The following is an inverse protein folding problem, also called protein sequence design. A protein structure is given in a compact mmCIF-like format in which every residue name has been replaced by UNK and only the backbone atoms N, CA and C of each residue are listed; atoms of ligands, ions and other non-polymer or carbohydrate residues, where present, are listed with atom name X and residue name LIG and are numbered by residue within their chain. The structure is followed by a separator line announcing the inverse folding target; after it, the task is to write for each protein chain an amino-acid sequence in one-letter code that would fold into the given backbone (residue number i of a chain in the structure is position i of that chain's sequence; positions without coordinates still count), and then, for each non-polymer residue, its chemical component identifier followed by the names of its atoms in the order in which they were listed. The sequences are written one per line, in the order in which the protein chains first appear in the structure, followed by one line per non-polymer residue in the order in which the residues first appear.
data_IF_499740239072
#
_entry.id   IF_499740239072
#
_cell.length_a   1.000
_cell.length_b   1.000
_cell.length_c   1.000
_cell.angle_alpha   90.00
_cell.angle_beta   90.00
_cell.angle_gamma   90.00
#
_symmetry.space_group_name_H-M   'P 1'
#
loop_
_entity.id
_entity.type
_entity.pdbx_description
1 polymer ?
#
# COMPACT_ATOMS: atom_id res chain seq x y z
N UNK A 1 2.42 -30.34 5.81
CA UNK A 1 2.13 -28.65 5.35
C UNK A 1 2.29 -27.72 6.13
N UNK A 2 3.00 -27.80 7.99
CA UNK A 2 2.86 -26.46 8.49
C UNK A 2 3.90 -25.72 7.20
N UNK A 3 4.97 -25.62 6.66
CA UNK A 3 5.58 -24.70 5.82
C UNK A 3 5.18 -24.11 5.17
N UNK A 4 4.39 -24.80 4.28
CA UNK A 4 3.61 -24.32 3.12
C UNK A 4 2.54 -23.02 3.71
N UNK A 5 1.82 -23.64 4.42
CA UNK A 5 0.58 -23.21 5.30
C UNK A 5 1.48 -21.75 5.85
N UNK A 6 2.25 -21.41 7.15
CA UNK A 6 2.73 -20.79 6.89
C UNK A 6 3.36 -19.64 5.86
N UNK A 7 4.33 -19.97 4.44
CA UNK A 7 3.98 -18.83 4.01
C UNK A 7 3.05 -18.30 3.27
N UNK A 8 2.25 -19.68 3.10
CA UNK A 8 0.88 -18.70 2.47
C UNK A 8 0.15 -18.03 3.03
N UNK A 9 -0.07 -17.63 5.08
CA UNK A 9 -0.58 -16.94 5.34
C UNK A 9 -0.96 -15.74 5.59
N UNK A 10 0.36 -15.37 4.94
CA UNK A 10 0.45 -14.03 4.56
C UNK A 10 0.65 -13.16 3.02
N UNK A 11 0.14 -12.14 2.90
CA UNK A 11 1.02 -11.58 1.38
C UNK A 11 2.31 -11.44 1.76
N UNK A 12 3.11 -11.40 0.73
CA UNK A 12 4.56 -10.58 0.53
C UNK A 12 4.51 -9.54 -0.70
N UNK A 13 5.60 -8.80 -0.12
CA UNK A 13 5.78 -7.65 -0.94
C UNK A 13 7.22 -7.17 -0.92
N UNK A 14 7.48 -7.40 -1.98
CA UNK A 14 8.96 -6.71 -2.16
C UNK A 14 9.21 -5.12 -2.55
N UNK A 15 7.74 -4.57 -3.13
CA UNK A 15 7.41 -3.40 -3.43
C UNK A 15 6.62 -2.74 -2.56
N UNK A 16 7.60 -1.97 -1.44
CA UNK A 16 6.56 -0.88 -0.04
C UNK A 16 5.01 -0.26 -1.33
N UNK A 17 5.46 0.67 -2.00
CA UNK A 17 4.73 1.33 -2.54
C UNK A 17 3.35 0.67 -3.18
N UNK A 18 3.68 -0.64 -3.79
CA UNK A 18 2.70 -1.72 -3.78
C UNK A 18 1.62 -1.66 -2.81
N UNK A 19 2.06 -1.82 -1.61
CA UNK A 19 1.74 -2.80 -0.41
C UNK A 19 1.02 -1.31 0.13
N UNK A 20 1.31 -0.42 0.19
CA UNK A 20 0.37 0.96 0.01
C UNK A 20 -0.40 1.20 -0.25
N UNK A 21 -0.72 0.89 -1.89
CA UNK A 21 -2.15 1.03 -2.52
C UNK A 21 -2.89 -0.60 -2.20
N UNK A 22 -2.19 -1.48 -1.46
CA UNK A 22 -2.46 -2.76 -1.08
C UNK A 22 -3.55 -2.16 -0.06
N UNK A 23 -2.78 -1.67 1.64
CA UNK A 23 -3.72 -1.16 2.77
C UNK A 23 -4.54 -0.02 2.07
N UNK A 24 -4.75 0.49 1.76
CA UNK A 24 -5.62 1.45 1.20
C UNK A 24 -6.97 0.78 1.16
N UNK A 25 -6.58 -0.12 0.08
CA UNK A 25 -8.41 -0.78 -0.57
C UNK A 25 -8.50 -1.81 1.33
N UNK A 26 -7.59 -2.42 2.06
CA UNK A 26 -7.98 -3.43 2.90
C UNK A 26 -8.19 -2.59 4.37
N UNK A 27 -7.20 -1.78 4.81
CA UNK A 27 -7.48 -0.82 6.12
C UNK A 27 -8.83 0.16 5.61
N UNK A 28 -8.41 1.02 4.62
CA UNK A 28 -9.21 2.27 4.74
C UNK A 28 -10.43 2.10 4.14
N UNK A 29 -10.80 1.50 2.95
CA UNK A 29 -11.64 1.70 1.84
C UNK A 29 -12.78 0.40 2.25
N UNK A 30 -12.21 -0.69 2.63
CA UNK A 30 -12.58 -1.96 3.23
C UNK A 30 -12.91 -2.08 5.12
N UNK A 31 -12.32 -1.70 5.26
CA UNK A 31 -12.47 -1.39 7.11
C UNK A 31 -11.77 -3.49 7.33
N UNK A 32 -11.37 -3.91 6.56
CA UNK A 32 -10.54 -5.22 6.93
C UNK A 32 -9.93 -5.42 7.63
N UNK A 33 -8.92 -4.87 7.58
CA UNK A 33 -7.61 -4.34 8.86
C UNK A 33 -8.16 -3.38 9.92
N UNK A 34 -8.28 -4.09 10.60
CA UNK A 34 -8.27 -3.44 12.31
C UNK A 34 -7.44 -3.47 13.26
N UNK A 35 -7.22 -2.26 13.92
CA UNK A 35 -7.81 -1.36 13.70
C UNK A 35 -7.13 -0.19 12.63
N UNK A 36 -7.95 0.46 11.94
CA UNK A 36 -6.92 1.93 11.14
C UNK A 36 -5.93 2.89 11.37
N UNK A 37 -5.01 2.38 11.07
CA UNK A 37 -3.71 3.17 11.50
C UNK A 37 -3.65 4.79 11.54
N UNK A 38 -4.05 5.29 12.66
CA UNK A 38 -3.88 6.77 12.43
C UNK A 38 -2.98 7.75 13.18
N UNK A 39 -2.06 8.32 12.17
CA UNK A 39 -0.68 9.46 12.73
C UNK A 39 -1.23 9.93 14.07
N UNK A 40 -2.39 10.47 14.03
CA UNK A 40 -2.66 11.51 15.27
C UNK A 40 -3.02 10.64 16.45
N UNK A 41 -3.59 9.72 16.32
CA UNK A 41 -3.46 8.60 17.78
C UNK A 41 -2.40 8.08 18.13
N UNK A 42 -1.13 7.84 17.26
CA UNK A 42 -0.58 7.08 17.10
C UNK A 42 0.84 8.49 17.50
N UNK A 43 0.24 9.76 17.03
CA UNK A 43 1.31 10.45 17.84
C UNK A 43 1.08 10.69 19.73
N UNK A 44 -0.05 10.56 19.34
CA UNK A 44 -0.74 10.85 21.24
C UNK A 44 -0.17 9.45 21.99
N UNK A 45 0.06 8.43 21.25
CA UNK A 45 0.13 7.33 22.09
C UNK A 45 1.51 7.17 22.51
N UNK A 46 2.49 7.05 21.72
CA UNK A 46 4.08 7.44 21.34
C UNK A 46 4.57 8.80 21.50
N UNK A 47 4.12 9.74 22.54
CA UNK A 47 4.99 10.86 22.85
C UNK A 47 6.42 11.13 22.80
N UNK A 48 7.08 9.97 23.49
CA UNK A 48 8.58 10.03 23.34
C UNK A 48 9.24 10.41 21.60
N UNK A 49 8.36 9.56 20.95
CA UNK A 49 8.63 9.77 19.81
C UNK A 49 9.19 11.55 18.98
N UNK A 50 8.38 12.26 19.67
CA UNK A 50 8.05 13.92 18.96
C UNK A 50 7.69 13.80 17.89
N UNK A 51 6.43 13.07 17.35
CA UNK A 51 6.20 13.66 15.96
C UNK A 51 5.32 14.39 16.33
N UNK A 52 5.83 15.23 14.53
CA UNK A 52 5.38 16.36 13.78
C UNK A 52 4.23 16.10 12.86
N UNK A 53 2.94 16.16 13.71
CA UNK A 53 1.52 15.62 12.76
C UNK A 53 1.40 16.91 11.67
N UNK A 54 2.54 17.89 11.64
CA UNK A 54 1.80 18.76 10.44
C UNK A 54 3.16 18.67 9.53
N UNK A 55 3.62 17.58 9.48
CA UNK A 55 4.91 17.13 8.74
C UNK A 55 4.85 17.14 7.33
N UNK A 56 5.57 17.84 6.55
CA UNK A 56 5.79 18.39 4.75
C UNK A 56 7.03 16.69 4.13
N UNK A 57 7.41 16.24 5.11
CA UNK A 57 7.88 15.34 5.16
C UNK A 57 7.97 13.35 5.56
N UNK A 58 8.02 12.34 4.87
CA UNK A 58 7.60 11.38 5.90
C UNK A 58 8.10 11.09 7.05
N UNK A 59 6.97 10.41 7.67
CA UNK A 59 7.37 10.18 9.18
C UNK A 59 7.46 9.17 9.35
N UNK A 60 9.05 8.39 9.62
CA UNK A 60 9.30 7.35 9.54
C UNK A 60 8.52 6.03 10.47
N UNK A 61 8.28 6.68 11.64
CA UNK A 61 7.54 5.38 12.43
C UNK A 61 6.27 5.48 12.14
N UNK A 62 5.13 5.97 11.37
CA UNK A 62 4.49 5.38 10.75
C UNK A 62 4.73 4.86 9.26
N UNK A 63 6.13 4.73 8.53
CA UNK A 63 6.24 4.43 7.13
C UNK A 63 6.69 2.80 7.52
N UNK A 64 6.98 2.91 9.11
CA UNK A 64 8.01 1.57 9.35
C UNK A 64 6.48 0.63 9.64
N UNK A 65 5.42 1.51 10.46
CA UNK A 65 4.06 0.25 10.60
C UNK A 65 3.87 -0.16 9.66
N UNK A 66 3.66 0.76 8.23
CA UNK A 66 2.68 -0.30 7.06
C UNK A 66 3.96 -1.11 6.51
N UNK A 67 5.31 -0.46 6.40
CA UNK A 67 5.89 -2.13 6.08
C UNK A 67 6.32 -3.13 6.94
N UNK A 68 6.27 -3.21 7.98
CA UNK A 68 6.34 -3.71 8.91
C UNK A 68 4.67 -4.88 9.17
N UNK A 69 3.75 -4.54 8.42
CA UNK A 69 2.19 -5.05 8.73
C UNK A 69 2.10 -5.78 7.60
N UNK A 70 1.64 -7.13 9.10
CA UNK A 70 1.38 -8.96 8.23
C UNK A 70 -0.09 -8.52 7.88
N UNK A 71 -0.16 -9.00 6.19
CA UNK A 71 -1.41 -8.64 6.03
C UNK A 71 -2.02 -10.17 5.49
N UNK A 72 -2.81 -10.88 6.17
CA UNK A 72 -3.28 -12.22 6.03
C UNK A 72 -3.89 -12.40 4.53
N UNK A 73 -3.05 -13.71 4.09
CA UNK A 73 -3.37 -13.79 3.02
C UNK A 73 -5.23 -13.58 1.96
N UNK A 74 -6.14 -14.24 3.18
CA UNK A 74 -7.05 -14.08 2.81
C UNK A 74 -8.13 -13.28 2.22
N UNK A 75 -7.55 -12.29 2.66
CA UNK A 75 -7.96 -11.03 2.59
C UNK A 75 -7.32 -10.37 1.15
N UNK A 76 -6.42 -11.01 0.49
CA UNK A 76 -6.32 -11.19 -1.21
C UNK A 76 -7.45 -10.91 -1.86
N UNK A 77 -8.49 -11.86 -1.87
CA UNK A 77 -9.70 -12.07 -2.56
C UNK A 77 -10.57 -10.50 -2.70
N UNK A 78 -10.52 -9.74 -1.77
CA UNK A 78 -11.40 -8.34 -1.50
C UNK A 78 -10.26 -7.33 -2.52
N UNK A 79 -9.38 -7.83 -3.21
CA UNK A 79 -8.78 -6.22 -3.50
C UNK A 79 -8.83 -6.74 -4.90
N UNK A 80 -9.77 -6.20 -5.48
CA UNK A 80 -10.53 -6.16 -6.99
C UNK A 80 -9.68 -4.58 -8.11
N UNK A 81 -9.79 -3.35 -6.98
CA UNK A 81 -8.99 -2.48 -7.65
C UNK A 81 -7.92 -1.74 -7.02
N UNK A 82 -7.38 -1.51 -7.37
CA UNK A 82 -6.14 -0.89 -6.52
C UNK A 82 -5.93 1.01 -7.38
N UNK A 83 -6.01 2.15 -6.62
CA UNK A 83 -6.11 3.14 -6.61
C UNK A 83 -5.91 3.90 -6.07
N UNK A 84 -4.01 4.71 -6.73
CA UNK A 84 -2.89 5.06 -6.21
C UNK A 84 -3.87 6.83 -6.44
N UNK A 85 -4.07 7.67 -5.22
CA UNK A 85 -4.53 8.93 -5.46
C UNK A 85 -4.19 9.92 -4.16
N UNK A 86 -3.93 10.94 -4.80
CA UNK A 86 -2.70 11.79 -3.48
C UNK A 86 -3.62 11.77 -2.42
N UNK A 87 -5.05 11.82 -2.56
CA UNK A 87 -5.90 12.13 -1.25
C UNK A 87 -5.99 11.08 -0.28
N UNK A 88 -5.61 9.68 -0.52
CA UNK A 88 -5.52 8.27 -0.02
C UNK A 88 -5.44 8.30 1.66
N UNK A 89 -5.94 8.14 2.35
CA UNK A 89 -5.33 8.12 3.80
C UNK A 89 -3.99 7.45 3.85
N UNK A 90 -3.70 6.80 3.58
CA UNK A 90 -2.41 5.92 3.62
C UNK A 90 -1.32 6.71 3.60
N UNK A 91 -1.22 7.43 2.62
CA UNK A 91 -0.20 8.73 1.89
C UNK A 91 -0.31 9.70 3.63
N UNK A 92 -1.31 10.13 3.35
CA UNK A 92 -1.80 11.53 4.94
C UNK A 92 -1.60 10.63 6.18
N UNK A 93 -1.61 9.53 6.05
CA UNK A 93 -0.74 8.95 7.53
C UNK A 93 0.69 8.97 7.60
N UNK A 94 1.39 8.62 6.63
CA UNK A 94 3.07 9.09 6.57
C UNK A 94 3.37 10.14 6.29
N UNK A 95 2.67 11.20 5.36
CA UNK A 95 3.13 12.50 5.27
C UNK A 95 1.91 13.50 5.57
N UNK A 96 1.72 13.89 6.60
CA UNK A 96 0.14 14.78 6.93
C UNK A 96 -0.37 15.77 6.30
N UNK A 97 0.78 16.51 5.13
CA UNK A 97 0.77 17.69 4.51
C UNK A 97 1.30 17.49 2.81
N UNK A 98 0.95 16.32 2.48
CA UNK A 98 1.55 15.83 1.38
C UNK A 98 0.84 16.34 0.36
N UNK A 99 0.96 17.19 -1.00
CA UNK A 99 0.48 17.99 -1.97
C UNK A 99 0.20 16.95 -3.26
N UNK A 100 0.92 15.56 -3.15
CA UNK A 100 0.59 14.91 -3.97
C UNK A 100 1.06 14.72 -5.11
N UNK A 101 2.36 16.13 -5.25
CA UNK A 101 3.20 16.10 -6.10
C UNK A 101 4.47 15.52 -6.55
N UNK A 102 5.08 15.07 -5.73
CA UNK A 102 6.21 14.55 -5.12
C UNK A 102 6.17 12.71 -5.92
N UNK A 103 7.29 12.28 -6.25
CA UNK A 103 7.56 10.91 -6.40
C UNK A 103 7.20 10.08 -5.37
N UNK A 104 7.31 10.27 -4.34
CA UNK A 104 8.01 9.07 -3.12
C UNK A 104 7.20 8.20 -3.01
N UNK A 105 5.80 8.03 -3.46
CA UNK A 105 5.03 7.07 -3.69
C UNK A 105 4.48 6.43 -5.02
N UNK A 106 5.37 6.44 -5.80
CA UNK A 106 5.37 5.89 -7.26
C UNK A 106 5.25 5.07 -7.07
N UNK A 107 4.77 3.90 -7.77
CA UNK A 107 4.99 2.54 -8.23
C UNK A 107 6.01 2.41 -9.63
N UNK A 108 6.94 1.96 -9.24
CA UNK A 108 8.06 1.67 -10.93
C UNK A 108 8.65 0.44 -10.79
N UNK A 109 8.25 -0.16 -10.05
CA UNK A 109 8.86 -1.34 -9.80
C UNK A 109 7.62 -2.18 -9.87
N UNK A 110 7.19 -3.74 -9.76
CA UNK A 110 6.59 -4.43 -9.74
C UNK A 110 6.69 -5.68 -10.05
N UNK A 111 6.80 -7.21 -9.02
CA UNK A 111 6.83 -8.31 -10.01
C UNK A 111 5.55 -8.70 -10.32
N UNK A 112 5.27 -9.99 -11.14
CA UNK A 112 4.49 -10.89 -11.30
C UNK A 112 3.67 -12.02 -9.74
N UNK A 113 4.94 -12.50 -9.31
CA UNK A 113 4.33 -13.03 -8.36
C UNK A 113 3.51 -12.31 -7.38
N UNK A 114 4.03 -10.70 -7.30
CA UNK A 114 3.14 -9.80 -5.96
C UNK A 114 1.67 -10.05 -6.52
N UNK A 115 1.71 -9.71 -7.86
CA UNK A 115 0.47 -9.45 -8.55
C UNK A 115 -0.68 -10.61 -8.17
N UNK A 116 0.26 -11.82 -8.42
CA UNK A 116 -0.59 -13.19 -8.43
C UNK A 116 -1.17 -13.58 -7.13
N UNK A 117 -0.74 -12.84 -6.03
CA UNK A 117 -1.47 -13.27 -4.74
C UNK A 117 -3.15 -12.55 -4.88
N UNK A 118 -3.64 -11.66 -5.67
CA UNK A 118 -4.52 -10.84 -5.59
C UNK A 118 -5.74 -11.85 -6.95
N UNK A 119 -6.30 -12.50 -6.78
CA UNK A 119 -6.73 -13.15 -7.79
C UNK A 119 -8.46 -12.43 -8.33
N UNK A 120 -8.75 -11.75 -7.49
CA UNK A 120 -9.75 -10.81 -8.45
C UNK A 120 -9.24 -9.32 -8.49
N UNK A 121 -7.76 -9.26 -8.56
CA UNK A 121 -7.57 -7.99 -8.90
C UNK A 121 -7.63 -7.74 -10.57
N UNK A 122 -8.29 -6.84 -11.32
CA UNK A 122 -8.54 -6.43 -12.50
C UNK A 122 -8.15 -4.95 -12.81
N UNK A 123 -8.32 -4.41 -11.83
CA UNK A 123 -8.22 -2.57 -12.42
C UNK A 123 -6.62 -2.17 -11.32
N UNK A 124 -6.11 -1.32 -12.37
CA UNK A 124 -5.12 -0.54 -11.11
C UNK A 124 -4.99 1.18 -11.91
N UNK A 125 -5.32 1.71 -11.03
CA UNK A 125 -4.94 3.41 -11.48
C UNK A 125 -3.54 3.78 -10.73
N UNK A 126 -2.27 3.99 -11.57
CA UNK A 126 -1.19 4.15 -10.79
C UNK A 126 -0.66 5.20 -10.89
N UNK A 127 0.50 5.91 -9.87
CA UNK A 127 1.15 6.90 -10.03
C UNK A 127 2.73 5.89 -10.29
N UNK A 128 3.24 6.89 -11.26
CA UNK A 128 4.38 6.39 -11.86
C UNK A 128 5.49 7.14 -12.77
N UNK A 129 6.88 7.03 -12.29
CA UNK A 129 7.88 7.88 -12.90
C UNK A 129 8.22 6.82 -14.27
N UNK A 130 7.67 5.39 -14.41
CA UNK A 130 8.08 4.52 -15.09
C UNK A 130 6.62 3.20 -15.67
N UNK A 131 5.74 4.56 -15.91
CA UNK A 131 4.81 3.36 -16.54
C UNK A 131 4.52 2.40 -17.58
N UNK A 132 5.79 2.92 -18.73
CA UNK A 132 5.73 1.60 -19.19
C UNK A 132 6.00 0.07 -19.25
N UNK A 133 7.08 0.52 -18.54
CA UNK A 133 7.16 -0.36 -17.92
C UNK A 133 6.67 -1.61 -16.70
N UNK A 134 6.32 -1.18 -16.03
CA UNK A 134 5.17 -1.37 -14.92
C UNK A 134 3.72 -1.61 -15.25
N UNK A 135 3.21 -1.07 -16.27
CA UNK A 135 2.24 -1.60 -17.62
C UNK A 135 2.04 -2.76 -18.09
N UNK A 136 3.73 -3.25 -18.72
CA UNK A 136 3.99 -4.30 -19.30
C UNK A 136 3.89 -5.24 -17.85
N UNK A 137 4.00 -5.29 -16.92
CA UNK A 137 3.86 -6.65 -16.33
C UNK A 137 2.59 -7.08 -15.71
N UNK A 138 1.85 -5.97 -15.67
CA UNK A 138 0.15 -5.71 -15.63
C UNK A 138 -0.63 -6.16 -16.49
N UNK A 139 -0.17 -5.81 -17.59
CA UNK A 139 -0.37 -6.06 -18.94
C UNK A 139 -0.70 -7.78 -19.00
N UNK A 140 0.75 -8.36 -18.80
CA UNK A 140 0.71 -9.87 -18.56
C UNK A 140 -0.27 -10.83 -17.63
N UNK A 141 -0.53 -10.12 -16.96
CA UNK A 141 -1.76 -10.76 -15.86
C UNK A 141 -2.80 -10.37 -15.85
N UNK A 142 -3.11 -9.79 -17.14
CA UNK A 142 -4.16 -9.50 -17.68
C UNK A 142 -5.15 -8.59 -16.65
N UNK A 143 -4.40 -7.70 -15.92
CA UNK A 143 -4.83 -6.18 -15.55
C UNK A 143 -5.08 -5.21 -15.85
N UNK A 144 -5.94 -4.18 -16.57
CA UNK A 144 -6.44 -2.71 -16.83
C UNK A 144 -5.62 -1.85 -16.41
N UNK A 145 -4.64 -1.36 -16.90
CA UNK A 145 -3.60 -0.39 -15.44
C UNK A 145 -3.44 1.15 -16.47
N UNK A 146 -3.92 2.04 -15.77
CA UNK A 146 -4.12 3.46 -16.27
C UNK A 146 -3.17 4.33 -15.33
N UNK A 147 -2.14 5.42 -16.08
CA UNK A 147 -1.60 6.00 -14.95
C UNK A 147 -2.79 7.40 -14.46
N UNK A 148 -2.48 7.80 -13.59
CA UNK A 148 -3.11 8.76 -12.40
C UNK A 148 -2.82 10.29 -13.29
#
# INVERSE_FOLDING_TARGET
MGLFGLFGRKLQFENLNFKLAVIQVLMYDLNLLEPCFDIYDFADEYKELEINTDSYTVIEPALNFFRELSIPRKFAQYVEKIDMDGGNEVYMNIIPQWDGEDECFDLNNITSLEIRQFPNLKEATIMSSNFDKVKEIFDAENIDVELL
#
